data_IF_658767586317
#
_entry.id   IF_658767586317
#
_cell.length_a   1.000
_cell.length_b   1.000
_cell.length_c   1.000
_cell.angle_alpha   90.00
_cell.angle_beta   90.00
_cell.angle_gamma   90.00
#
_symmetry.space_group_name_H-M   'P 1'
#
loop_
_entity.id
_entity.type
_entity.pdbx_description
1 polymer ?
#
# COMPACT_ATOMS: atom_id res chain seq x y z
N UNK A 1 -38.47 7.06 -12.54
CA UNK A 1 -37.72 6.44 -11.59
C UNK A 1 -36.31 6.79 -10.87
N UNK A 2 -36.04 7.31 -9.78
CA UNK A 2 -34.85 7.77 -9.59
C UNK A 2 -34.07 6.59 -8.77
N UNK A 3 -33.02 6.01 -9.59
CA UNK A 3 -32.63 4.89 -8.83
C UNK A 3 -31.51 5.42 -7.09
N UNK A 4 -31.88 4.88 -6.74
CA UNK A 4 -31.17 4.97 -5.40
C UNK A 4 -30.05 5.02 -5.24
N UNK A 5 -28.80 5.99 -4.67
CA UNK A 5 -27.55 5.91 -5.11
C UNK A 5 -27.12 4.49 -3.91
N UNK A 6 -26.39 3.71 -4.99
CA UNK A 6 -25.81 2.79 -3.59
C UNK A 6 -24.42 2.84 -3.65
N UNK A 7 -23.40 1.90 -2.53
CA UNK A 7 -22.05 2.10 -2.45
C UNK A 7 -21.95 0.40 -2.91
N UNK A 8 -21.04 0.99 -4.03
CA UNK A 8 -20.16 -0.66 -4.79
C UNK A 8 -18.73 -0.81 -4.08
N UNK A 9 -18.65 -1.65 -3.52
CA UNK A 9 -17.65 -2.27 -2.55
C UNK A 9 -16.66 -2.93 -3.86
N UNK A 10 -15.46 -2.26 -3.79
CA UNK A 10 -13.98 -2.81 -4.17
C UNK A 10 -12.78 -2.71 -3.43
N UNK A 11 -12.39 -3.91 -3.43
CA UNK A 11 -11.28 -3.99 -2.68
C UNK A 11 -10.34 -5.17 -2.82
N UNK A 12 -9.00 -4.72 -2.86
CA UNK A 12 -8.28 -6.46 -3.31
C UNK A 12 -6.72 -6.18 -2.26
N UNK A 13 -6.67 -7.45 -1.87
CA UNK A 13 -5.28 -7.41 -1.45
C UNK A 13 -4.52 -9.17 -1.87
N UNK A 14 -3.15 -8.30 -2.01
CA UNK A 14 -2.05 -9.30 -2.61
C UNK A 14 -0.83 -9.66 -1.85
N UNK A 15 -0.52 -10.90 -1.14
CA UNK A 15 0.47 -10.77 0.19
C UNK A 15 1.75 -10.60 -1.13
N UNK A 16 1.82 -11.46 -2.38
CA UNK A 16 3.19 -11.51 -3.30
C UNK A 16 2.92 -11.47 -4.45
N UNK A 17 2.89 -10.63 -5.18
CA UNK A 17 2.96 -10.47 -6.65
C UNK A 17 3.97 -10.08 -7.52
N UNK A 18 3.77 -10.03 -9.01
CA UNK A 18 4.85 -9.97 -10.23
C UNK A 18 5.49 -10.59 -10.89
N UNK A 19 6.60 -10.47 -11.11
CA UNK A 19 7.30 -11.13 -12.43
C UNK A 19 8.88 -11.34 -12.59
N UNK A 20 9.33 -12.77 -12.49
CA UNK A 20 10.54 -13.45 -12.99
C UNK A 20 10.88 -13.45 -14.24
N UNK A 21 11.45 -12.67 -15.12
CA UNK A 21 11.66 -12.53 -16.51
C UNK A 21 12.71 -13.40 -17.14
N UNK A 22 13.55 -14.11 -15.98
CA UNK A 22 14.57 -14.76 -16.41
C UNK A 22 14.95 -16.27 -14.96
N UNK A 23 15.65 -16.87 -15.72
CA UNK A 23 15.77 -17.72 -16.74
C UNK A 23 14.41 -18.27 -17.77
N UNK A 24 13.30 -18.26 -16.79
CA UNK A 24 11.91 -18.41 -17.59
C UNK A 24 11.04 -17.28 -17.29
N UNK A 25 10.45 -16.81 -18.18
CA UNK A 25 9.46 -15.91 -17.98
C UNK A 25 8.42 -16.69 -17.10
N UNK A 26 8.24 -15.89 -15.75
CA UNK A 26 6.74 -16.54 -14.84
C UNK A 26 6.58 -15.26 -14.20
N UNK A 27 5.11 -15.28 -14.74
CA UNK A 27 4.36 -14.69 -13.74
C UNK A 27 3.56 -15.28 -12.30
N UNK A 28 4.30 -14.39 -11.59
CA UNK A 28 3.75 -14.90 -10.17
C UNK A 28 2.39 -15.05 -9.76
N UNK A 29 1.71 -16.53 -9.54
CA UNK A 29 0.98 -16.70 -9.14
C UNK A 29 0.66 -16.52 -7.87
N UNK A 30 0.22 -15.51 -7.36
CA UNK A 30 -0.07 -14.97 -5.66
C UNK A 30 -0.94 -15.59 -4.82
N UNK A 31 0.31 -16.61 -3.75
CA UNK A 31 0.08 -17.59 -3.31
C UNK A 31 -0.84 -16.61 -2.00
N UNK A 32 -1.72 -16.07 -1.91
CA UNK A 32 -2.28 -15.23 -0.70
C UNK A 32 -3.03 -14.12 -1.80
N UNK A 33 -4.45 -13.79 -2.31
CA UNK A 33 -5.30 -12.99 -2.52
C UNK A 33 -7.01 -12.77 -2.16
N UNK A 34 -7.03 -11.66 -1.72
CA UNK A 34 -8.40 -11.89 -1.41
C UNK A 34 -9.57 -10.12 -1.67
N UNK A 35 -10.57 -10.36 -2.74
CA UNK A 35 -11.16 -9.18 -2.77
C UNK A 35 -12.89 -9.19 -2.40
N UNK A 36 -13.21 -8.40 -2.73
CA UNK A 36 -14.81 -7.92 -2.35
C UNK A 36 -15.87 -7.93 -3.43
N UNK A 37 -16.60 -8.32 -3.49
CA UNK A 37 -17.53 -8.23 -4.08
C UNK A 37 -18.48 -6.38 -4.36
N UNK A 38 -19.31 -6.62 -4.96
CA UNK A 38 -20.26 -4.90 -5.34
C UNK A 38 -20.45 -5.11 -3.90
N UNK A 39 -21.00 -6.14 -3.16
CA UNK A 39 -21.92 -6.00 -2.28
C UNK A 39 -21.26 -6.04 -0.91
N UNK A 40 -20.05 -5.76 -0.90
CA UNK A 40 -19.07 -6.41 0.31
C UNK A 40 -19.15 -7.28 0.79
N UNK A 41 -19.24 -7.49 2.41
CA UNK A 41 -18.73 -8.70 2.81
C UNK A 41 -17.70 -9.05 3.19
N UNK A 42 -16.92 -10.14 3.43
CA UNK A 42 -15.42 -10.64 4.11
C UNK A 42 -14.72 -11.60 2.66
N UNK A 43 -13.36 -11.42 2.68
CA UNK A 43 -12.73 -12.13 2.15
C UNK A 43 -11.42 -12.19 2.52
N UNK A 44 -11.03 -13.73 2.69
CA UNK A 44 -9.76 -14.44 3.98
C UNK A 44 -9.23 -14.72 2.73
N UNK A 45 -7.54 -14.90 2.56
CA UNK A 45 -6.54 -15.74 2.02
C UNK A 45 -5.38 -16.23 2.71
N UNK A 46 -4.83 -17.18 2.42
CA UNK A 46 -3.79 -17.69 3.22
C UNK A 46 -2.98 -18.68 2.73
N UNK A 47 -1.24 -18.68 2.36
CA UNK A 47 -0.70 -19.40 2.06
C UNK A 47 0.08 -19.98 3.40
N UNK A 48 0.95 -20.96 3.15
CA UNK A 48 2.15 -21.53 4.70
C UNK A 48 3.12 -22.20 3.75
N UNK A 49 4.52 -21.77 4.09
CA UNK A 49 5.72 -22.73 3.75
C UNK A 49 6.00 -22.48 2.23
N UNK A 50 5.72 -21.04 1.85
CA UNK A 50 6.08 -21.35 0.11
C UNK A 50 7.01 -20.80 -0.21
N UNK A 51 7.46 -21.37 -1.44
CA UNK A 51 8.45 -20.83 -2.35
C UNK A 51 8.35 -20.99 -3.81
N UNK A 52 8.73 -19.79 -4.41
CA UNK A 52 7.96 -19.63 -5.70
C UNK A 52 9.61 -19.19 -6.31
N UNK A 53 9.83 -20.22 -7.68
CA UNK A 53 10.74 -20.77 -8.06
C UNK A 53 12.25 -21.38 -6.90
N UNK A 54 13.12 -20.63 -7.08
CA UNK A 54 14.80 -20.41 -6.23
C UNK A 54 14.71 -19.38 -5.76
N UNK A 55 13.52 -17.80 -6.00
CA UNK A 55 14.29 -16.74 -5.26
C UNK A 55 13.39 -16.41 -4.22
N UNK A 56 12.16 -16.75 -4.00
CA UNK A 56 10.75 -16.80 -2.59
C UNK A 56 11.02 -17.26 -2.08
N UNK A 57 11.36 -17.56 -1.23
CA UNK A 57 10.99 -18.13 0.31
C UNK A 57 9.69 -17.40 0.81
N UNK A 58 8.93 -17.79 1.91
CA UNK A 58 8.16 -17.15 2.59
C UNK A 58 7.66 -18.19 4.02
N UNK A 59 6.98 -17.88 5.25
CA UNK A 59 6.52 -18.92 6.04
C UNK A 59 5.11 -18.55 6.04
N UNK A 60 4.58 -17.57 6.08
CA UNK A 60 3.35 -17.22 6.00
C UNK A 60 2.82 -16.08 4.80
N UNK A 61 1.74 -16.49 3.99
CA UNK A 61 1.32 -15.28 3.42
C UNK A 61 -0.47 -14.95 3.70
N UNK A 62 -1.21 -13.83 3.95
CA UNK A 62 -2.38 -13.78 3.77
C UNK A 62 -2.48 -12.48 3.68
N UNK A 63 -4.33 -12.42 3.48
CA UNK A 63 -4.86 -11.19 2.69
C UNK A 63 -5.93 -11.11 3.50
N UNK A 64 -6.57 -9.83 3.64
CA UNK A 64 -8.10 -9.79 4.60
C UNK A 64 -8.61 -8.46 3.33
N UNK A 65 -10.13 -8.57 3.28
CA UNK A 65 -10.85 -7.43 2.89
C UNK A 65 -12.30 -7.81 3.19
N UNK A 66 -12.37 -6.58 3.70
CA UNK A 66 -13.86 -6.76 4.42
C UNK A 66 -14.76 -5.40 4.16
N UNK A 67 -15.76 -5.32 3.57
CA UNK A 67 -16.56 -3.98 3.46
C UNK A 67 -18.26 -4.22 3.76
N UNK A 68 -18.39 -3.04 4.93
CA UNK A 68 -19.65 -3.10 5.92
C UNK A 68 -20.24 -1.57 5.67
N UNK A 69 -21.48 -1.65 6.37
CA UNK A 69 -21.75 -0.60 6.53
C UNK A 69 -21.35 -0.66 7.97
N UNK A 70 -21.54 1.15 8.64
CA UNK A 70 -21.12 1.13 10.07
C UNK A 70 -22.69 1.32 10.67
N UNK A 71 -23.54 1.27 10.33
CA UNK A 71 -25.12 1.36 10.87
C UNK A 71 -25.98 0.33 10.02
N UNK A 72 -25.59 -0.93 10.01
CA UNK A 72 -26.09 -1.95 9.70
C UNK A 72 -27.87 -1.91 10.37
N UNK A 73 -28.26 -1.17 11.12
CA UNK A 73 -29.63 -1.93 12.09
C UNK A 73 -30.74 -0.85 11.26
N UNK A 74 -29.83 0.72 11.03
CA UNK A 74 -30.18 1.55 9.92
C UNK A 74 -30.55 1.26 8.71
N UNK A 75 -29.66 0.60 8.04
CA UNK A 75 -29.85 -0.03 7.14
C UNK A 75 -30.83 -0.67 6.10
N UNK A 76 -31.11 -1.88 7.36
CA UNK A 76 -32.44 -2.61 7.64
C UNK A 76 -34.00 -1.53 7.74
N UNK A 77 -33.82 -0.38 8.21
CA UNK A 77 -34.80 0.23 8.64
C UNK A 77 -34.96 1.17 7.03
N UNK A 78 -33.91 1.37 6.62
CA UNK A 78 -33.75 2.70 4.85
C UNK A 78 -33.65 1.33 4.09
N UNK A 79 -34.37 0.81 4.08
CA UNK A 79 -34.82 -0.77 3.00
C UNK A 79 -36.37 -0.41 2.95
N UNK A 80 -36.89 -0.37 3.98
CA UNK A 80 -38.10 0.02 4.24
C UNK A 80 -39.11 1.49 4.70
N UNK A 81 -37.62 2.52 4.66
CA UNK A 81 -38.40 4.21 4.77
C UNK A 81 -37.58 5.14 4.04
N UNK A 82 -37.98 6.25 3.99
CA UNK A 82 -37.13 7.29 3.63
C UNK A 82 -35.97 8.09 4.29
N UNK A 83 -36.35 8.11 5.81
CA UNK A 83 -35.86 8.98 6.44
C UNK A 83 -34.11 9.18 7.41
N UNK A 84 -34.04 7.71 6.88
CA UNK A 84 -32.59 7.38 7.41
C UNK A 84 -31.48 7.44 6.55
N UNK A 85 -31.43 7.79 5.26
CA UNK A 85 -30.43 7.53 4.42
C UNK A 85 -28.74 8.58 4.31
N UNK A 86 -29.03 9.49 5.10
CA UNK A 86 -28.01 10.53 5.07
C UNK A 86 -27.01 10.23 6.43
N UNK A 87 -27.33 9.23 7.29
CA UNK A 87 -26.56 8.70 8.21
C UNK A 87 -25.39 7.19 8.09
N UNK A 88 -25.44 6.77 6.65
CA UNK A 88 -24.65 5.62 6.01
C UNK A 88 -23.27 6.03 5.98
N UNK A 89 -22.16 4.81 5.91
CA UNK A 89 -20.94 5.22 6.19
C UNK A 89 -20.64 3.77 5.95
N UNK A 90 -20.07 3.42 4.22
CA UNK A 90 -19.62 2.63 4.04
C UNK A 90 -18.13 2.30 4.24
N UNK A 91 -17.58 1.25 5.29
CA UNK A 91 -16.34 1.18 5.60
C UNK A 91 -15.96 -0.32 5.08
N UNK A 92 -14.54 0.32 3.93
CA UNK A 92 -13.45 -0.75 3.60
C UNK A 92 -12.45 -0.90 4.12
N UNK A 93 -12.16 -2.51 4.89
CA UNK A 93 -11.01 -2.77 5.41
C UNK A 93 -10.15 -3.31 4.49
N UNK A 94 -9.12 -3.46 4.37
CA UNK A 94 -8.10 -4.24 3.71
C UNK A 94 -6.45 -4.83 4.20
N UNK A 95 -6.28 -5.44 4.39
CA UNK A 95 -4.58 -5.83 4.81
C UNK A 95 -4.17 -7.24 4.30
N UNK A 96 -2.70 -6.62 4.00
CA UNK A 96 -1.78 -7.66 3.54
C UNK A 96 -0.56 -8.25 3.96
N UNK A 97 -0.19 -9.46 4.52
CA UNK A 97 1.24 -9.88 5.45
C UNK A 97 1.73 -10.78 4.72
N UNK A 98 3.12 -10.71 4.66
CA UNK A 98 4.06 -11.90 4.77
C UNK A 98 4.96 -11.53 5.96
N UNK A 99 5.31 -13.16 5.82
CA UNK A 99 6.02 -13.62 7.60
C UNK A 99 7.25 -14.10 6.53
N UNK A 100 8.08 -14.27 7.58
CA UNK A 100 9.45 -14.63 7.43
C UNK A 100 10.06 -14.65 5.73
N UNK A 101 9.83 -13.95 5.09
CA UNK A 101 10.08 -13.35 3.44
C UNK A 101 11.78 -13.52 3.49
N UNK A 102 12.04 -14.39 2.36
CA UNK A 102 13.89 -14.33 2.19
C UNK A 102 13.47 -13.95 0.35
N UNK A 103 14.49 -13.24 0.01
CA UNK A 103 14.40 -13.18 -1.49
C UNK A 103 15.90 -12.74 -1.65
N UNK A 104 16.04 -14.20 -2.66
CA UNK A 104 17.76 -14.45 -3.16
C UNK A 104 17.35 -13.35 -4.41
N UNK A 105 18.30 -12.32 -4.16
CA UNK A 105 18.64 -11.70 -5.05
C UNK A 105 20.44 -11.84 -5.03
N UNK A 106 21.11 -10.77 -5.63
CA UNK A 106 22.89 -10.22 -5.32
C UNK A 106 22.92 -10.02 -4.06
N UNK A 107 22.15 -9.26 -3.23
CA UNK A 107 22.01 -9.04 -1.49
C UNK A 107 20.61 -10.09 -1.26
N UNK A 108 20.61 -10.70 -0.69
CA UNK A 108 19.44 -11.62 -0.04
C UNK A 108 18.79 -10.67 0.55
N UNK A 109 17.70 -10.25 0.89
CA UNK A 109 16.69 -9.28 1.56
C UNK A 109 15.77 -10.46 2.45
N UNK A 110 15.77 -10.42 3.84
CA UNK A 110 14.92 -10.87 4.29
C UNK A 110 13.51 -10.11 5.45
N UNK A 111 12.91 -10.37 5.81
CA UNK A 111 11.72 -9.61 6.57
C UNK A 111 11.40 -10.81 7.58
N UNK A 112 11.71 -10.48 8.37
CA UNK A 112 10.27 -11.39 9.85
C UNK A 112 9.12 -11.17 9.53
N UNK A 113 8.21 -9.87 9.38
CA UNK A 113 7.05 -9.40 9.18
C UNK A 113 6.63 -8.43 8.49
N UNK A 114 6.36 -8.35 7.39
CA UNK A 114 5.48 -7.21 6.39
C UNK A 114 4.35 -7.09 5.90
N UNK A 115 3.27 -6.15 7.10
CA UNK A 115 2.17 -5.79 7.12
C UNK A 115 2.07 -4.46 6.88
N UNK A 116 0.71 -4.60 5.75
CA UNK A 116 0.17 -3.27 5.01
C UNK A 116 -1.19 -3.38 5.07
N UNK A 117 -1.52 -2.33 5.52
CA UNK A 117 -3.35 -2.35 5.20
C UNK A 117 -4.22 -1.18 5.37
N UNK A 118 -4.91 -0.51 4.81
CA UNK A 118 -5.30 0.36 5.31
C UNK A 118 -7.32 0.14 5.59
N UNK A 119 -7.80 1.14 6.33
CA UNK A 119 -9.13 1.39 6.37
C UNK A 119 -9.97 2.48 5.57
N UNK A 120 -10.83 2.63 4.56
CA UNK A 120 -11.37 3.36 3.81
C UNK A 120 -12.69 3.45 4.67
N UNK A 121 -13.28 4.86 5.14
CA UNK A 121 -14.56 5.35 5.17
C UNK A 121 -15.25 6.35 4.57
N UNK A 122 -16.31 6.08 4.15
CA UNK A 122 -17.08 6.45 2.83
C UNK A 122 -18.52 7.13 3.13
N UNK A 123 -19.15 8.47 3.96
CA UNK A 123 -20.09 8.40 4.12
C UNK A 123 -20.98 8.99 2.84
N UNK A 124 -22.05 8.94 2.73
CA UNK A 124 -22.88 8.72 1.67
C UNK A 124 -23.26 10.62 2.07
N UNK A 125 -22.78 11.48 0.92
CA UNK A 125 -23.04 12.49 0.49
C UNK A 125 -21.51 13.40 0.87
N UNK A 126 -20.54 12.62 1.18
CA UNK A 126 -19.44 13.29 1.94
C UNK A 126 -18.23 13.57 0.84
N UNK A 127 -18.72 13.15 -0.73
CA UNK A 127 -17.67 12.92 -1.91
C UNK A 127 -16.74 12.33 -1.67
N UNK A 128 -15.73 12.47 -0.26
CA UNK A 128 -14.35 11.99 -0.23
C UNK A 128 -14.36 11.02 1.01
N UNK A 129 -13.64 9.61 0.41
CA UNK A 129 -13.59 9.00 1.38
C UNK A 129 -12.26 9.53 2.56
N UNK A 130 -12.58 9.20 4.03
CA UNK A 130 -11.25 8.89 4.64
C UNK A 130 -10.55 8.01 4.72
N UNK A 131 -9.40 8.30 4.79
CA UNK A 131 -8.43 6.65 5.13
C UNK A 131 -7.62 7.16 6.37
N UNK A 132 -7.57 5.94 7.13
CA UNK A 132 -6.14 5.21 8.18
C UNK A 132 -5.61 4.17 7.52
N UNK A 133 -4.22 3.84 8.11
CA UNK A 133 -3.40 2.86 7.96
C UNK A 133 -3.82 2.27 9.19
N UNK A 134 -3.95 0.84 8.89
CA UNK A 134 -4.24 -0.18 9.81
C UNK A 134 -3.01 -0.10 11.08
N UNK A 135 -3.55 -0.53 12.17
CA UNK A 135 -2.78 -0.32 13.11
C UNK A 135 -1.32 -1.49 13.47
N UNK A 136 -1.84 -2.44 12.74
CA UNK A 136 -0.80 -3.34 12.33
C UNK A 136 0.34 -3.31 11.34
N UNK A 137 -0.21 -2.18 10.55
CA UNK A 137 0.76 -2.28 9.33
C UNK A 137 2.32 -1.64 10.15
N UNK A 138 3.19 -2.44 9.20
CA UNK A 138 4.43 -2.68 10.27
C UNK A 138 5.58 -2.91 8.82
N UNK A 139 6.75 -2.99 9.17
CA UNK A 139 7.79 -3.63 8.89
C UNK A 139 8.95 -4.01 10.14
N UNK A 140 8.90 -5.13 10.27
CA UNK A 140 10.09 -6.08 10.99
C UNK A 140 10.99 -6.79 10.63
N UNK A 141 12.07 -6.78 11.30
CA UNK A 141 13.05 -7.63 11.19
C UNK A 141 13.60 -7.30 9.67
N UNK A 142 13.92 -6.48 8.97
CA UNK A 142 13.94 -6.21 7.67
C UNK A 142 15.52 -6.23 7.42
N UNK A 143 16.45 -6.83 6.94
CA UNK A 143 17.46 -6.47 6.36
C UNK A 143 18.32 -7.07 5.00
N UNK A 144 19.54 -6.41 4.21
CA UNK A 144 19.45 -6.60 3.28
C UNK A 144 21.25 -7.20 3.28
N UNK A 145 21.40 -8.56 2.87
CA UNK A 145 23.06 -8.83 2.80
C UNK A 145 23.14 -9.54 4.01
N UNK A 146 22.41 -9.77 5.27
CA UNK A 146 22.52 -9.89 6.88
C UNK A 146 22.74 -7.89 7.48
N UNK A 147 22.86 -7.09 6.90
CA UNK A 147 22.61 -5.75 7.23
C UNK A 147 21.37 -5.19 8.07
N UNK A 148 21.05 -4.93 8.69
CA UNK A 148 19.70 -4.69 9.07
C UNK A 148 19.20 -3.44 8.94
N UNK A 149 18.17 -3.01 8.83
CA UNK A 149 17.47 -1.71 7.96
C UNK A 149 16.18 -1.60 9.33
N UNK A 150 16.42 -0.43 9.60
CA UNK A 150 15.13 0.38 10.21
C UNK A 150 14.05 1.12 9.61
N UNK A 151 13.09 0.40 9.80
CA UNK A 151 12.00 1.35 8.61
C UNK A 151 10.85 2.06 9.97
N UNK A 152 11.08 3.05 9.80
CA UNK A 152 10.00 4.05 10.83
C UNK A 152 9.12 4.54 9.77
N UNK A 153 7.89 4.20 10.08
CA UNK A 153 6.18 4.25 9.77
C UNK A 153 6.00 5.85 10.15
N UNK A 154 4.96 6.72 9.22
CA UNK A 154 4.38 8.12 9.46
C UNK A 154 2.99 7.67 9.67
N UNK A 155 2.72 6.37 10.34
CA UNK A 155 1.17 6.54 10.85
C UNK A 155 0.16 7.46 11.51
N UNK A 156 0.70 8.90 12.25
CA UNK A 156 0.24 10.23 12.11
C UNK A 156 -0.01 10.91 11.06
N UNK A 157 0.81 10.82 9.99
CA UNK A 157 -0.04 11.64 8.79
C UNK A 157 -1.15 10.93 8.62
N UNK A 158 -1.78 10.20 8.40
CA UNK A 158 -3.98 9.83 7.85
C UNK A 158 -4.25 10.20 9.06
N UNK A 159 -4.07 10.09 10.55
CA UNK A 159 -4.55 11.06 11.11
C UNK A 159 -5.07 12.23 11.46
N UNK A 160 -3.99 12.78 10.46
CA UNK A 160 -4.39 14.46 10.79
C UNK A 160 -4.80 14.47 9.21
N UNK A 161 -4.80 13.98 7.97
CA UNK A 161 -4.64 14.38 6.79
C UNK A 161 -5.36 12.81 6.54
N UNK A 162 -6.60 12.61 6.58
CA UNK A 162 -7.09 11.80 6.13
C UNK A 162 -7.95 11.36 4.89
N UNK A 163 -8.20 12.27 4.67
CA UNK A 163 -9.04 13.14 2.90
C UNK A 163 -7.65 13.39 1.94
N UNK A 164 -7.96 13.36 0.15
CA UNK A 164 -7.33 13.08 -0.49
C UNK A 164 -7.06 15.26 -0.56
N UNK A 165 -8.59 15.71 -0.70
CA UNK A 165 -8.14 17.06 -0.22
C UNK A 165 -7.27 17.85 0.89
N UNK A 166 -7.29 17.04 2.17
CA UNK A 166 -6.73 17.92 2.91
C UNK A 166 -5.62 17.50 3.03
N UNK A 167 -5.24 16.27 2.14
CA UNK A 167 -3.26 16.06 2.10
C UNK A 167 -2.98 16.95 1.04
N UNK A 168 -3.77 16.91 0.00
CA UNK A 168 -3.22 17.94 -1.01
C UNK A 168 -3.22 19.41 -0.57
N UNK A 169 -4.09 20.14 0.20
CA UNK A 169 -3.98 21.26 0.72
C UNK A 169 -2.99 21.56 1.88
N UNK A 170 -2.49 20.55 2.50
CA UNK A 170 -1.42 20.46 3.63
C UNK A 170 -0.07 20.19 2.98
N UNK A 171 0.06 19.52 1.67
CA UNK A 171 1.09 19.01 0.95
C UNK A 171 2.15 20.51 0.44
N UNK A 172 0.80 21.80 0.15
CA UNK A 172 1.50 23.33 -0.14
C UNK A 172 1.98 23.35 0.54
N UNK A 173 1.94 23.49 1.73
CA UNK A 173 1.80 24.83 3.08
C UNK A 173 3.85 24.01 3.26
N UNK A 174 4.49 25.32 3.91
CA UNK A 174 5.96 25.30 4.46
C UNK A 174 6.01 24.18 5.34
N UNK A 175 5.26 24.61 6.32
CA UNK A 175 4.76 23.77 7.43
C UNK A 175 4.61 22.29 7.75
N UNK A 176 4.01 21.64 6.25
CA UNK A 176 3.81 20.53 6.12
C UNK A 176 4.95 19.36 5.33
N UNK A 177 5.52 20.53 4.85
CA UNK A 177 7.08 20.29 3.68
C UNK A 177 8.17 20.03 4.96
N UNK A 178 7.97 20.93 6.36
CA UNK A 178 9.15 21.22 7.01
C UNK A 178 8.83 19.50 7.78
N UNK A 179 7.64 19.18 8.75
CA UNK A 179 7.22 18.13 9.17
C UNK A 179 7.94 17.04 8.65
N UNK A 180 6.99 16.93 7.63
CA UNK A 180 6.77 15.33 6.85
C UNK A 180 7.98 15.39 5.54
N UNK A 181 8.48 16.74 5.24
CA UNK A 181 9.35 16.68 3.58
C UNK A 181 9.84 15.64 3.50
N UNK A 182 10.80 15.09 4.88
CA UNK A 182 11.80 13.74 4.43
C UNK A 182 11.48 12.60 3.87
N UNK A 183 10.22 12.33 4.25
CA UNK A 183 9.03 10.91 4.76
C UNK A 183 8.02 10.37 3.72
N UNK A 184 7.89 11.74 2.85
CA UNK A 184 6.10 11.43 2.56
C UNK A 184 6.40 11.44 0.72
N UNK A 185 7.49 11.31 0.33
CA UNK A 185 7.53 11.94 -1.18
C UNK A 185 8.17 10.88 -2.05
N UNK A 186 8.01 9.88 -2.54
CA UNK A 186 8.77 9.57 -3.82
C UNK A 186 9.44 9.95 -5.21
N UNK A 187 10.71 10.04 -5.34
CA UNK A 187 11.07 9.52 -6.47
C UNK A 187 10.00 8.79 -7.45
N UNK A 188 9.04 9.86 -8.08
CA UNK A 188 8.26 8.82 -8.94
C UNK A 188 8.65 8.32 -9.98
N UNK A 189 9.13 6.75 -9.94
CA UNK A 189 9.37 6.32 -10.78
C UNK A 189 8.32 6.08 -12.39
N UNK A 190 7.77 7.05 -11.96
CA UNK A 190 6.65 6.91 -13.40
C UNK A 190 7.51 6.88 -14.27
N UNK A 191 6.88 5.42 -15.35
CA UNK A 191 7.43 5.32 -16.45
C UNK A 191 7.42 6.37 -17.64
N UNK A 192 8.49 6.63 -17.65
CA UNK A 192 8.70 7.87 -18.78
C UNK A 192 8.63 9.38 -18.44
N UNK A 193 8.94 9.40 -17.28
CA UNK A 193 9.12 10.92 -16.37
C UNK A 193 10.55 10.81 -15.28
N UNK A 194 11.74 11.60 -16.08
CA UNK A 194 12.42 11.84 -15.06
C UNK A 194 12.36 13.69 -14.57
N UNK A 195 11.50 13.75 -14.40
CA UNK A 195 11.48 15.02 -13.39
C UNK A 195 11.75 15.02 -11.90
N UNK A 196 12.83 14.70 -11.80
CA UNK A 196 13.30 15.66 -9.93
C UNK A 196 12.70 16.85 -9.79
N UNK A 197 11.29 17.12 -9.48
CA UNK A 197 11.15 18.00 -8.43
C UNK A 197 11.88 17.97 -7.23
N UNK A 198 13.20 19.15 -7.19
CA UNK A 198 13.73 19.16 -6.01
C UNK A 198 13.31 19.88 -4.85
N UNK A 199 11.99 19.25 -4.67
CA UNK A 199 10.97 20.63 -3.69
C UNK A 199 9.83 19.78 -3.01
N UNK A 200 9.44 18.23 -3.64
CA UNK A 200 8.53 17.59 -2.69
C UNK A 200 8.29 16.35 -2.89
N UNK A 201 7.62 15.41 -2.30
CA UNK A 201 7.86 13.80 -2.35
C UNK A 201 6.21 13.62 -2.82
N UNK A 202 5.18 14.72 -3.19
CA UNK A 202 4.28 14.31 -3.27
C UNK A 202 4.41 14.82 -4.89
N UNK A 203 4.24 13.89 -5.94
CA UNK A 203 3.76 14.25 -7.19
C UNK A 203 2.15 14.22 -7.57
N UNK A 204 1.72 15.68 -7.65
CA UNK A 204 0.56 16.02 -8.29
C UNK A 204 0.56 15.72 -9.62
N UNK A 205 -0.04 14.47 -9.99
CA UNK A 205 -0.58 14.32 -11.54
C UNK A 205 -1.85 13.57 -11.67
N UNK A 206 -2.47 15.28 -12.31
CA UNK A 206 -4.37 14.47 -12.69
C UNK A 206 -5.20 14.38 -11.29
N UNK A 207 -4.85 15.53 -10.36
CA UNK A 207 -5.27 14.85 -8.95
C UNK A 207 -5.45 13.72 -8.37
N UNK A 208 -4.18 12.87 -8.75
CA UNK A 208 -3.69 12.23 -8.06
C UNK A 208 -2.33 12.52 -6.87
N UNK A 209 -2.50 11.62 -5.82
CA UNK A 209 -0.97 11.71 -5.07
C UNK A 209 -0.63 10.63 -5.26
N UNK A 210 0.67 10.58 -5.23
CA UNK A 210 1.95 9.74 -5.09
C UNK A 210 3.28 9.89 -4.24
N UNK A 211 2.89 8.76 -2.77
CA UNK A 211 3.88 9.14 -1.83
C UNK A 211 4.11 7.60 -0.99
N UNK A 212 5.15 7.92 -0.16
CA UNK A 212 5.17 7.11 0.90
C UNK A 212 4.97 7.46 2.29
N UNK A 213 4.08 6.23 3.09
CA UNK A 213 4.05 6.26 4.57
C UNK A 213 5.54 5.90 5.45
N UNK A 214 6.13 5.80 4.52
CA UNK A 214 7.89 5.92 5.23
C UNK A 214 8.57 7.12 5.70
N UNK A 215 8.28 7.17 7.13
CA UNK A 215 9.10 8.59 7.94
C UNK A 215 10.57 8.47 7.41
N UNK A 216 10.81 7.79 7.85
CA UNK A 216 12.59 7.27 7.99
C UNK A 216 13.08 5.97 7.59
N UNK A 217 13.88 5.95 6.67
CA UNK A 217 14.97 4.63 6.49
C UNK A 217 16.28 4.52 6.60
N UNK A 218 16.65 3.65 7.52
CA UNK A 218 18.26 3.78 7.69
C UNK A 218 18.45 2.25 7.79
N UNK A 219 20.00 2.15 8.00
CA UNK A 219 20.72 1.35 8.22
C UNK A 219 21.11 1.09 9.86
N UNK A 220 20.89 -0.22 11.03
CA UNK A 220 20.67 -0.34 12.41
C UNK A 220 22.20 -0.25 12.66
N UNK A 221 23.26 0.06 11.48
CA UNK A 221 24.57 0.03 11.95
C UNK A 221 25.43 0.00 10.75
N UNK A 222 26.31 -0.15 10.58
CA UNK A 222 27.26 -0.30 8.81
C UNK A 222 26.43 -0.34 7.61
N UNK A 223 25.94 0.24 6.66
CA UNK A 223 25.14 -0.06 5.63
C UNK A 223 25.70 -1.34 4.71
N UNK A 224 24.98 -2.14 4.16
CA UNK A 224 25.22 -2.96 2.89
C UNK A 224 26.39 -2.03 2.17
N UNK A 225 27.36 -2.61 1.76
CA UNK A 225 28.51 -2.25 0.73
C UNK A 225 28.04 -1.48 -0.41
N UNK A 226 28.33 -0.34 -1.19
CA UNK A 226 28.13 0.16 -2.05
C UNK A 226 26.16 0.40 -2.29
N UNK A 227 25.53 -0.21 -1.30
CA UNK A 227 24.01 0.29 -1.63
C UNK A 227 24.03 1.90 -0.88
N UNK A 228 22.93 2.57 -1.67
CA UNK A 228 22.64 4.34 -1.01
C UNK A 228 20.95 3.54 -0.84
N UNK A 229 20.78 4.72 0.16
CA UNK A 229 19.53 5.13 0.92
C UNK A 229 18.68 6.57 0.25
N UNK A 230 17.93 6.68 -0.79
CA UNK A 230 17.56 8.05 -1.19
C UNK A 230 16.05 8.23 -0.56
N UNK A 231 15.78 8.54 0.55
CA UNK A 231 14.34 8.37 1.02
C UNK A 231 13.88 7.26 2.09
N UNK A 232 13.09 6.23 0.87
CA UNK A 232 12.41 5.43 0.94
C UNK A 232 12.65 4.28 0.06
N UNK A 233 13.59 4.39 -0.71
CA UNK A 233 14.09 3.65 -1.56
C UNK A 233 15.61 3.18 -1.04
N UNK A 234 16.76 1.88 -1.53
CA UNK A 234 17.65 1.55 -1.27
C UNK A 234 17.63 1.11 -2.97
N UNK A 235 18.74 1.77 -3.27
CA UNK A 235 19.49 1.33 -4.36
C UNK A 235 20.92 0.89 -4.28
N UNK A 236 20.72 -0.53 -5.07
CA UNK A 236 22.34 -1.54 -4.45
C UNK A 236 22.77 -1.40 -6.49
N UNK A 237 24.17 -0.92 -6.28
CA UNK A 237 24.79 -0.98 -7.70
C UNK A 237 24.90 -2.70 -8.55
N UNK A 238 24.75 -2.24 -9.66
CA UNK A 238 23.79 -3.54 -10.71
C UNK A 238 23.34 -4.61 -10.16
N UNK A 239 22.20 -4.01 -9.51
CA UNK A 239 21.24 -4.99 -8.60
C UNK A 239 19.61 -4.80 -9.07
N UNK A 240 19.29 -2.89 -8.87
CA UNK A 240 18.48 -2.19 -8.75
C UNK A 240 17.86 -1.68 -7.74
N UNK A 241 16.47 -1.83 -7.54
CA UNK A 241 15.92 -0.85 -6.44
C UNK A 241 14.58 -1.72 -5.67
N UNK A 242 15.07 -1.05 -4.18
CA UNK A 242 13.54 -1.43 -3.56
C UNK A 242 13.05 -0.65 -2.85
N UNK A 243 12.22 -0.30 -2.74
CA UNK A 243 10.88 1.12 -2.51
C UNK A 243 10.03 0.04 -1.42
N UNK A 244 10.08 1.02 -0.46
CA UNK A 244 9.53 1.17 0.99
C UNK A 244 8.14 1.58 1.40
N UNK A 245 6.59 0.89 1.62
CA UNK A 245 5.71 2.09 1.67
C UNK A 245 5.22 3.00 0.66
N UNK A 246 4.75 2.54 -0.75
CA UNK A 246 4.73 3.23 -1.25
C UNK A 246 3.09 3.12 -1.45
N UNK A 247 2.52 4.80 -1.69
CA UNK A 247 0.93 5.01 -1.05
C UNK A 247 0.91 5.60 -2.52
N UNK A 248 -0.78 5.39 -3.04
CA UNK A 248 -1.07 5.77 -4.14
C UNK A 248 -2.62 6.70 -3.96
N UNK A 249 -3.17 7.97 -4.08
CA UNK A 249 -4.03 8.07 -3.48
C UNK A 249 -4.87 9.45 -4.76
N UNK A 250 -6.20 8.88 -5.21
CA UNK A 250 -6.71 9.41 -5.70
C UNK A 250 -8.74 9.57 -5.52
N UNK A 251 -9.19 10.36 -5.91
CA UNK A 251 -10.62 10.57 -5.71
C UNK A 251 -11.55 9.04 -5.56
N UNK A 252 -10.70 8.34 -6.57
CA UNK A 252 -11.61 6.92 -6.76
C UNK A 252 -10.45 5.54 -6.42
N UNK A 253 -9.42 5.75 -5.74
CA UNK A 253 -8.53 4.64 -6.09
C UNK A 253 -7.46 5.17 -4.48
N UNK A 254 -7.02 4.11 -3.76
CA UNK A 254 -6.28 4.18 -2.64
C UNK A 254 -5.46 2.82 -3.18
N UNK A 255 -4.38 2.94 -2.72
CA UNK A 255 -3.43 1.66 -2.64
C UNK A 255 -2.24 1.65 -2.28
N UNK A 256 -1.84 0.74 -1.23
CA UNK A 256 -0.67 0.81 -0.73
C UNK A 256 -0.06 -0.27 -0.90
N UNK A 257 1.45 -0.07 -0.92
CA UNK A 257 2.38 -1.52 -1.43
C UNK A 257 3.72 -1.18 -0.56
N UNK A 258 3.64 -2.25 0.37
CA UNK A 258 4.54 -1.87 1.63
C UNK A 258 6.18 -2.28 0.90
N UNK A 259 5.88 -3.23 -0.27
CA UNK A 259 7.25 -3.56 -0.20
C UNK A 259 7.44 -3.21 -2.24
N UNK A 260 8.13 -3.03 -3.07
CA UNK A 260 8.65 -3.06 -4.63
C UNK A 260 9.83 -3.12 -4.77
N UNK A 261 10.28 -4.16 -5.51
CA UNK A 261 11.79 -4.68 -5.77
C UNK A 261 11.75 -4.70 -7.73
N UNK A 262 12.72 -3.88 -7.59
CA UNK A 262 12.46 -3.70 -9.49
C UNK A 262 14.56 -4.01 -9.64
N UNK A 263 14.30 -5.34 -9.53
CA UNK A 263 15.83 -5.98 -9.67
C UNK A 263 16.36 -6.50 -10.93
N UNK A 264 17.83 -6.80 -11.31
CA UNK A 264 18.20 -7.08 -12.74
C UNK A 264 19.06 -8.14 -12.12
N UNK A 265 19.65 -8.20 -11.06
CA UNK A 265 20.73 -9.34 -10.90
C UNK A 265 20.31 -10.25 -9.39
N UNK A 266 20.28 -12.01 -9.53
CA UNK A 266 20.81 -12.81 -11.04
C UNK A 266 19.90 -12.50 -12.36
N UNK A 267 18.81 -12.49 -11.69
CA UNK A 267 17.43 -12.13 -12.69
C UNK A 267 16.73 -10.69 -12.62
N UNK A 268 16.27 -10.54 -13.66
CA UNK A 268 15.32 -9.36 -13.85
C UNK A 268 14.16 -9.78 -13.02
N UNK A 269 13.77 -9.39 -12.26
CA UNK A 269 12.70 -8.79 -11.34
C UNK A 269 11.86 -7.84 -11.20
N UNK A 270 10.38 -7.71 -11.27
CA UNK A 270 9.62 -6.76 -10.24
C UNK A 270 8.99 -7.56 -9.34
N UNK A 271 8.75 -7.65 -8.29
CA UNK A 271 7.99 -7.64 -7.67
C UNK A 271 7.30 -6.85 -6.38
N UNK A 272 6.20 -7.31 -5.73
CA UNK A 272 5.07 -6.63 -5.14
C UNK A 272 4.46 -7.58 -3.90
N UNK A 273 4.80 -6.74 -2.52
CA UNK A 273 4.69 -7.59 -1.21
C UNK A 273 3.60 -6.82 -0.31
N UNK A 274 2.81 -7.08 0.49
CA UNK A 274 1.73 -6.86 1.09
C UNK A 274 1.09 -5.64 0.21
N UNK A 275 0.37 -5.84 -0.66
CA UNK A 275 -0.12 -4.92 -1.65
C UNK A 275 -1.96 -5.46 -1.54
N UNK A 276 -2.20 -3.72 -1.13
CA UNK A 276 -3.51 -3.33 -0.73
C UNK A 276 -4.44 -2.06 -1.64
N UNK A 277 -5.54 -2.43 -2.31
CA UNK A 277 -6.29 -1.61 -3.00
C UNK A 277 -7.99 -1.48 -2.65
N UNK A 278 -8.33 -0.25 -2.10
CA UNK A 278 -9.82 0.34 -2.55
C UNK A 278 -9.87 1.24 -3.69
N UNK A 279 -11.19 0.42 -4.41
CA UNK A 279 -11.79 1.73 -5.50
C UNK A 279 -13.15 2.01 -5.27
N UNK A 280 -13.99 1.60 -4.02
CA UNK A 280 -15.50 2.05 -3.78
C UNK A 280 -15.47 3.16 -3.72
N UNK A 281 -17.26 3.25 -3.92
CA UNK A 281 -17.36 4.25 -4.12
C UNK A 281 -19.00 4.47 -4.16
N UNK A 282 -19.68 5.62 -3.96
CA UNK A 282 -21.15 5.73 -4.46
C UNK A 282 -21.70 5.76 -5.79
N UNK A 283 -22.52 5.20 -6.29
CA UNK A 283 -22.90 5.12 -7.73
C UNK A 283 -24.14 6.72 -7.76
N UNK A 284 -23.82 7.48 -8.30
CA UNK A 284 -24.28 8.84 -8.33
C UNK A 284 -25.96 8.62 -8.87
#
# INVERSE_FOLDING_TARGET
MKLKPRFLFHANAAAIGGRIAKPKDLAIDTPAASSLTAAGGRSTSKAENGRIGEVIQFGSASTFAEGLFDNLGKWAETLCGDSCEDALTATTRVSSEVRNLTVNAKATFTARRINGGFVAKSPKGSGEPSISLDRDTVFDGVALGGYKLIVELNAALFQRFDTLSKLRTAADTPKFVKEHGAGLFMKASVPGRTTASAAGRFVESGGTIYGTIVKSLRWAGKPYPGAEIDDNVITIPDCGDIYFGEIYISAYRRRLTMLRMDLCCPQPMRLMMADTEDNGGWSG
#
